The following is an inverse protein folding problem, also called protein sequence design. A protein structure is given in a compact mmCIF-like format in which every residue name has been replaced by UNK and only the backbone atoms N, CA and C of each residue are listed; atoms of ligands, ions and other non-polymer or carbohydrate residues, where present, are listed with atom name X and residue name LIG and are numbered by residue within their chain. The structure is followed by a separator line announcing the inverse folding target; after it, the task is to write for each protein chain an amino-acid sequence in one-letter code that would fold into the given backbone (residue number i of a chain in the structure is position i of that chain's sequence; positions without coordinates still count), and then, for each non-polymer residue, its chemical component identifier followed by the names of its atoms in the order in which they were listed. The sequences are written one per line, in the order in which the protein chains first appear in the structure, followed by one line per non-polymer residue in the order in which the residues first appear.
data_IF_151110064897
#
_entry.id   IF_151110064897
#
_cell.length_a   1.000
_cell.length_b   1.000
_cell.length_c   1.000
_cell.angle_alpha   90.00
_cell.angle_beta   90.00
_cell.angle_gamma   90.00
#
_symmetry.space_group_name_H-M   'P 1'
#
loop_
_entity.id
_entity.type
_entity.pdbx_description
1 polymer ?
#
# COMPACT_ATOMS: atom_id res chain seq x y z
N UNK A 1 -12.87 69.18 29.72
CA UNK A 1 -13.15 67.45 28.40
C UNK A 1 -12.47 66.85 28.17
N UNK A 2 -11.12 67.16 27.53
CA UNK A 2 -9.90 66.60 26.88
C UNK A 2 -9.97 65.21 28.07
N UNK A 3 -9.73 65.75 29.20
CA UNK A 3 -9.34 64.64 30.04
C UNK A 3 -10.39 63.75 30.27
N UNK A 4 -11.51 63.96 30.29
CA UNK A 4 -12.38 62.84 30.60
C UNK A 4 -12.52 61.82 29.36
N UNK A 5 -12.60 62.27 28.13
CA UNK A 5 -12.22 61.53 26.74
C UNK A 5 -11.09 61.02 27.02
N UNK A 6 -9.92 61.39 27.22
CA UNK A 6 -8.67 60.16 27.55
C UNK A 6 -8.71 59.41 28.42
N UNK A 7 -9.60 59.01 29.77
CA UNK A 7 -10.24 58.59 30.80
C UNK A 7 -10.54 57.22 29.72
N UNK A 8 -11.85 57.68 29.24
CA UNK A 8 -12.59 56.58 28.38
C UNK A 8 -11.48 55.82 27.00
N UNK A 9 -10.99 56.55 26.86
CA UNK A 9 -9.93 55.92 25.71
C UNK A 9 -9.14 55.05 26.24
N UNK A 10 -8.53 54.94 27.86
CA UNK A 10 -7.84 54.05 28.07
C UNK A 10 -8.66 53.01 29.59
N UNK A 11 -9.57 53.18 29.69
CA UNK A 11 -10.65 52.11 30.10
C UNK A 11 -11.14 51.54 28.78
N UNK A 12 -11.39 51.72 27.91
CA UNK A 12 -11.33 50.95 26.62
C UNK A 12 -10.09 50.22 26.24
N UNK A 13 -8.99 50.21 26.42
CA UNK A 13 -8.26 49.40 26.36
C UNK A 13 -7.81 48.74 27.21
N UNK A 14 -8.15 48.74 28.60
CA UNK A 14 -7.88 48.10 29.30
C UNK A 14 -9.19 47.33 29.41
N UNK A 15 -10.74 47.25 29.02
CA UNK A 15 -11.47 46.39 28.66
C UNK A 15 -11.34 45.62 27.11
N UNK A 16 -10.35 46.07 26.36
CA UNK A 16 -10.00 44.89 25.01
C UNK A 16 -9.18 43.99 25.75
N UNK A 17 -8.27 44.83 26.28
CA UNK A 17 -7.05 43.62 26.42
C UNK A 17 -7.72 42.41 27.69
N UNK A 18 -8.67 43.11 28.38
CA UNK A 18 -9.24 41.88 29.14
C UNK A 18 -9.91 41.00 28.48
N UNK A 19 -10.73 41.39 27.53
CA UNK A 19 -11.66 40.66 27.01
C UNK A 19 -10.83 40.18 25.80
N UNK A 20 -9.81 40.12 25.55
CA UNK A 20 -8.37 39.47 24.45
C UNK A 20 -8.09 38.34 25.31
N UNK A 21 -7.98 38.38 26.60
CA UNK A 21 -6.95 37.02 27.04
C UNK A 21 -8.20 36.32 27.67
N UNK A 22 -9.80 36.31 27.30
CA UNK A 22 -10.42 35.16 27.26
C UNK A 22 -11.96 35.58 25.94
N UNK A 23 -11.31 34.81 25.07
CA UNK A 23 -11.78 36.16 23.80
C UNK A 23 -13.04 35.18 23.32
N UNK A 24 -13.94 35.78 24.13
CA UNK A 24 -15.59 35.14 24.01
C UNK A 24 -16.08 36.29 23.42
N UNK A 25 -17.33 35.94 22.31
CA UNK A 25 -17.70 36.59 21.24
C UNK A 25 -18.31 37.68 21.71
N UNK A 26 -18.91 38.00 22.78
CA UNK A 26 -20.04 38.75 23.14
C UNK A 26 -19.25 39.95 24.31
N UNK A 27 -18.02 39.19 24.41
CA UNK A 27 -17.52 40.31 25.67
C UNK A 27 -16.10 41.46 24.58
N UNK A 28 -15.81 40.25 23.70
CA UNK A 28 -14.86 41.46 22.45
C UNK A 28 -15.64 42.23 21.77
N UNK A 29 -17.47 41.37 21.46
CA UNK A 29 -17.66 42.90 20.46
C UNK A 29 -18.30 44.20 21.41
N UNK A 30 -18.61 43.80 22.43
CA UNK A 30 -18.66 44.65 23.44
C UNK A 30 -17.57 45.63 23.82
N UNK A 31 -16.11 44.80 24.14
CA UNK A 31 -15.46 45.86 24.44
C UNK A 31 -15.04 46.91 23.01
N UNK A 32 -14.73 46.29 21.63
CA UNK A 32 -14.44 46.38 20.47
C UNK A 32 -15.67 47.77 20.19
N UNK A 33 -16.91 47.47 20.48
CA UNK A 33 -18.03 48.60 20.41
C UNK A 33 -17.77 50.02 21.54
N UNK A 34 -17.43 49.67 22.48
CA UNK A 34 -16.92 50.54 23.60
C UNK A 34 -15.69 51.55 23.06
N UNK A 35 -14.71 50.47 22.75
CA UNK A 35 -13.61 51.33 22.19
C UNK A 35 -13.54 52.30 21.32
N UNK A 36 -14.75 51.90 19.70
CA UNK A 36 -15.05 53.00 19.12
C UNK A 36 -16.02 54.00 19.27
N UNK A 37 -16.44 53.69 20.46
CA UNK A 37 -17.29 54.84 20.73
C UNK A 37 -16.60 56.01 21.71
N UNK A 38 -15.44 55.40 22.17
CA UNK A 38 -14.45 56.14 23.14
C UNK A 38 -13.16 57.23 22.04
N UNK A 39 -13.68 56.61 20.67
CA UNK A 39 -12.90 57.34 19.73
C UNK A 39 -11.41 56.65 19.81
N UNK A 40 -10.97 55.54 19.84
CA UNK A 40 -9.69 54.85 20.04
C UNK A 40 -9.66 54.62 18.16
N UNK A 41 -8.39 54.65 17.87
CA UNK A 41 -8.03 54.28 16.23
C UNK A 41 -8.42 53.23 16.24
N UNK A 42 -8.79 52.63 14.59
CA UNK A 42 -8.71 51.50 14.42
C UNK A 42 -7.41 50.57 14.51
N UNK A 43 -6.43 51.18 13.63
CA UNK A 43 -5.09 50.73 14.48
C UNK A 43 -5.16 49.60 15.75
N UNK A 44 -5.94 50.55 16.70
CA UNK A 44 -5.62 49.77 17.85
C UNK A 44 -7.17 49.04 18.27
N UNK A 45 -7.57 48.73 17.47
CA UNK A 45 -8.53 47.92 17.47
C UNK A 45 -8.66 46.37 16.48
N UNK A 46 -8.02 46.53 15.58
CA UNK A 46 -7.43 45.19 14.87
C UNK A 46 -7.11 44.19 15.40
N UNK A 47 -6.22 43.89 16.80
CA UNK A 47 -5.55 43.08 17.10
C UNK A 47 -7.14 42.12 17.81
N UNK A 48 -7.70 43.06 18.51
CA UNK A 48 -9.33 42.72 18.86
C UNK A 48 -10.21 42.25 17.64
N UNK A 49 -10.40 42.65 16.68
CA UNK A 49 -11.05 42.69 15.45
C UNK A 49 -10.64 40.77 14.76
N UNK A 50 -9.65 40.52 14.48
CA UNK A 50 -9.04 39.13 14.23
C UNK A 50 -9.01 38.38 15.33
N UNK A 51 -8.94 38.37 16.69
CA UNK A 51 -9.29 37.48 18.05
C UNK A 51 -10.74 37.39 17.87
N UNK A 52 -11.31 38.53 17.27
CA UNK A 52 -13.06 37.85 17.62
C UNK A 52 -13.62 37.27 16.08
N UNK A 53 -12.99 37.52 15.05
CA UNK A 53 -13.02 36.36 13.84
C UNK A 53 -12.52 35.02 14.14
N UNK A 54 -11.29 34.86 14.81
CA UNK A 54 -10.39 33.54 15.17
C UNK A 54 -11.86 32.81 16.25
N UNK A 55 -12.49 33.78 17.11
CA UNK A 55 -13.44 33.22 18.25
C UNK A 55 -14.80 32.69 17.52
N UNK A 56 -15.06 33.63 16.47
CA UNK A 56 -16.04 33.13 15.64
C UNK A 56 -16.15 32.03 14.77
N UNK A 57 -14.83 31.61 14.02
CA UNK A 57 -14.49 30.39 13.31
C UNK A 57 -14.24 29.36 13.98
N UNK A 58 -13.43 29.98 15.61
CA UNK A 58 -13.42 28.05 16.92
C UNK A 58 -14.92 27.70 16.98
N UNK A 59 -16.37 29.04 17.40
CA UNK A 59 -17.48 28.59 18.01
C UNK A 59 -17.96 28.02 16.57
N UNK A 60 -18.12 28.25 15.64
CA UNK A 60 -18.36 27.53 14.18
C UNK A 60 -18.16 26.23 14.51
N UNK A 61 -16.77 25.96 13.98
CA UNK A 61 -16.18 24.90 14.11
C UNK A 61 -16.81 23.96 15.24
N UNK A 62 -16.67 24.63 16.93
CA UNK A 62 -16.98 23.77 17.69
C UNK A 62 -19.13 23.17 17.63
N UNK A 63 -19.38 23.87 16.63
CA UNK A 63 -21.16 23.93 16.49
C UNK A 63 -21.14 22.70 15.43
N UNK A 64 -20.19 22.40 14.80
CA UNK A 64 -20.08 21.59 13.60
C UNK A 64 -20.09 20.07 14.18
N UNK A 65 -18.85 19.90 14.89
CA UNK A 65 -18.20 18.87 15.35
C UNK A 65 -19.53 18.37 16.34
N UNK A 66 -19.97 19.19 17.34
CA UNK A 66 -21.69 19.08 18.05
C UNK A 66 -22.66 18.30 17.50
N UNK A 67 -22.97 19.08 15.95
CA UNK A 67 -23.77 18.45 15.08
C UNK A 67 -23.45 16.82 14.28
N UNK A 68 -22.03 16.99 14.35
CA UNK A 68 -21.41 15.65 13.69
C UNK A 68 -21.52 14.43 14.71
N UNK A 69 -20.97 15.37 15.92
CA UNK A 69 -21.10 14.10 16.93
C UNK A 69 -22.78 13.45 17.74
N UNK A 70 -23.69 14.08 17.42
CA UNK A 70 -25.24 13.64 17.18
C UNK A 70 -25.91 13.09 15.95
N UNK A 71 -25.02 13.64 14.92
CA UNK A 71 -25.32 12.35 13.33
C UNK A 71 -24.23 11.07 13.69
N UNK A 72 -23.39 10.53 14.80
CA UNK A 72 -22.95 9.51 14.90
C UNK A 72 -22.36 9.15 13.18
N UNK A 73 -22.59 10.04 12.22
CA UNK A 73 -22.13 9.33 10.71
C UNK A 73 -20.38 9.85 11.03
N UNK A 74 -19.54 8.59 10.52
CA UNK A 74 -18.40 8.45 10.94
C UNK A 74 -17.48 9.51 10.21
N UNK A 75 -17.90 9.62 8.46
CA UNK A 75 -17.52 10.32 7.42
C UNK A 75 -17.34 11.78 8.43
N UNK A 76 -18.49 12.25 8.34
CA UNK A 76 -18.96 14.01 8.58
C UNK A 76 -17.79 14.04 9.84
N UNK A 77 -17.92 13.01 10.78
CA UNK A 77 -17.23 13.19 12.18
C UNK A 77 -15.87 13.41 12.07
N UNK A 78 -15.00 12.84 11.25
CA UNK A 78 -13.52 12.42 10.74
C UNK A 78 -13.38 14.22 10.26
N UNK A 79 -14.47 14.56 9.32
CA UNK A 79 -14.26 16.19 8.56
C UNK A 79 -14.44 17.13 9.60
N UNK A 80 -14.98 16.93 10.22
CA UNK A 80 -15.21 17.66 11.82
C UNK A 80 -13.93 17.67 12.67
N UNK A 81 -14.15 16.49 13.22
CA UNK A 81 -12.53 16.49 13.71
C UNK A 81 -11.14 17.17 13.28
N UNK A 82 -10.79 16.82 11.61
CA UNK A 82 -10.10 17.41 11.27
C UNK A 82 -9.72 19.21 11.35
N UNK A 83 -11.36 19.54 11.03
CA UNK A 83 -11.23 21.70 11.27
C UNK A 83 -11.11 21.25 12.30
N UNK A 84 -11.57 20.71 13.42
CA UNK A 84 -11.24 21.15 14.68
C UNK A 84 -10.21 21.21 15.32
N UNK A 85 -9.31 20.34 14.72
CA UNK A 85 -7.94 20.06 15.41
C UNK A 85 -7.30 21.32 14.61
N UNK A 86 -7.32 21.73 13.05
CA UNK A 86 -6.51 23.03 12.62
C UNK A 86 -7.07 23.98 12.96
N UNK A 87 -8.08 24.34 13.62
CA UNK A 87 -8.68 25.33 14.51
C UNK A 87 -8.04 25.51 15.89
N UNK A 88 -6.99 23.99 16.26
CA UNK A 88 -6.70 24.61 17.57
C UNK A 88 -7.46 24.45 18.84
N UNK A 89 -8.79 23.32 18.64
CA UNK A 89 -9.88 22.68 19.63
C UNK A 89 -8.82 22.83 20.73
N UNK A 90 -9.48 22.82 21.77
CA UNK A 90 -8.38 22.04 23.10
C UNK A 90 -8.62 19.98 22.54
N UNK A 91 -7.53 19.48 23.41
CA UNK A 91 -7.09 18.09 23.19
C UNK A 91 -8.79 16.98 23.72
N UNK A 92 -9.49 17.74 24.90
CA UNK A 92 -10.49 17.58 25.75
C UNK A 92 -11.67 17.34 24.54
N UNK A 93 -11.97 18.42 23.94
CA UNK A 93 -12.91 18.11 23.24
C UNK A 93 -12.50 17.75 22.21
N UNK A 94 -11.70 17.07 21.38
CA UNK A 94 -11.67 16.68 19.97
C UNK A 94 -11.31 15.00 20.78
N UNK A 95 -10.69 14.55 22.01
CA UNK A 95 -11.35 13.34 22.73
C UNK A 95 -12.23 12.86 22.51
N UNK A 96 -13.33 13.80 22.99
CA UNK A 96 -14.91 13.52 23.16
C UNK A 96 -15.65 13.17 21.27
N UNK A 97 -14.82 13.90 20.62
CA UNK A 97 -15.27 13.52 19.49
C UNK A 97 -14.55 11.94 18.67
N UNK A 98 -13.05 11.99 19.03
CA UNK A 98 -12.79 10.68 18.52
C UNK A 98 -13.40 9.12 19.21
N UNK A 99 -13.78 9.33 20.46
CA UNK A 99 -14.13 8.21 21.20
C UNK A 99 -15.71 8.12 20.66
N UNK A 100 -16.56 9.12 19.91
CA UNK A 100 -17.79 8.84 19.45
C UNK A 100 -17.32 8.20 18.01
N UNK A 101 -16.49 8.84 16.90
CA UNK A 101 -15.79 8.23 15.87
C UNK A 101 -15.35 6.54 15.96
N UNK A 102 -14.74 6.10 17.26
CA UNK A 102 -14.45 5.19 17.09
C UNK A 102 -16.01 3.93 17.08
N UNK A 103 -16.88 4.61 18.32
CA UNK A 103 -18.10 4.11 18.02
C UNK A 103 -18.71 4.12 16.98
N UNK A 104 -18.59 4.79 15.88
CA UNK A 104 -19.60 4.92 15.04
C UNK A 104 -19.00 4.01 13.97
N UNK A 105 -17.50 3.95 13.99
CA UNK A 105 -16.84 3.39 12.74
C UNK A 105 -17.32 1.72 13.25
N UNK A 106 -17.36 0.91 14.33
CA UNK A 106 -17.71 -0.28 14.98
C UNK A 106 -19.08 -0.49 15.06
N UNK A 107 -20.04 0.63 15.12
CA UNK A 107 -21.26 0.10 14.16
C UNK A 107 -21.65 -0.15 12.98
N UNK A 108 -20.72 0.75 11.95
CA UNK A 108 -20.61 0.46 10.25
C UNK A 108 -20.29 -0.41 10.19
N UNK A 109 -19.30 -0.86 10.78
CA UNK A 109 -18.65 -1.89 10.46
C UNK A 109 -19.30 -3.69 11.35
N UNK A 110 -20.07 -3.36 12.14
CA UNK A 110 -21.15 -4.44 12.08
C UNK A 110 -22.12 -4.62 11.32
N UNK A 111 -22.69 -3.59 10.90
CA UNK A 111 -23.93 -3.54 10.18
C UNK A 111 -23.13 -4.31 8.89
N UNK A 112 -22.01 -2.96 8.12
CA UNK A 112 -21.55 -4.33 7.13
C UNK A 112 -21.26 -6.03 6.85
N UNK A 113 -20.60 -6.12 7.96
CA UNK A 113 -20.41 -7.36 8.74
C UNK A 113 -21.45 -8.56 8.58
N UNK A 114 -22.68 -8.22 9.37
CA UNK A 114 -23.96 -8.85 8.97
C UNK A 114 -24.88 -8.54 7.62
N UNK A 115 -24.79 -7.81 6.81
CA UNK A 115 -24.49 -7.27 5.34
C UNK A 115 -23.83 -8.96 5.04
N UNK A 116 -23.08 -8.81 4.88
CA UNK A 116 -22.21 -9.86 4.20
C UNK A 116 -22.42 -11.19 4.44
N UNK A 117 -22.83 -11.52 5.74
CA UNK A 117 -23.00 -12.38 6.05
C UNK A 117 -24.21 -13.11 5.86
N UNK A 118 -25.00 -12.36 5.24
CA UNK A 118 -26.72 -12.21 5.07
C UNK A 118 -26.49 -12.91 3.43
N UNK A 119 -25.86 -12.03 2.47
CA UNK A 119 -25.53 -12.31 1.34
C UNK A 119 -24.46 -13.50 0.76
N UNK A 120 -23.74 -14.17 1.87
CA UNK A 120 -23.05 -15.40 1.78
C UNK A 120 -22.23 -14.56 0.32
N UNK A 121 -21.82 -14.10 0.13
CA UNK A 121 -20.89 -13.59 -1.40
C UNK A 121 -19.39 -13.65 -0.32
N UNK A 122 -18.16 -14.37 -0.88
CA UNK A 122 -17.33 -14.85 -0.29
C UNK A 122 -16.48 -13.49 -0.46
N UNK A 123 -16.50 -12.56 -1.09
CA UNK A 123 -15.26 -11.63 -1.72
C UNK A 123 -15.87 -10.32 -0.81
N UNK A 124 -17.41 -10.57 -0.48
CA UNK A 124 -17.96 -9.26 -0.01
C UNK A 124 -18.03 -9.82 2.30
N UNK A 125 -17.98 -11.04 2.06
CA UNK A 125 -17.75 -11.27 3.83
C UNK A 125 -16.14 -11.13 4.29
N UNK A 126 -15.45 -11.51 3.22
CA UNK A 126 -14.22 -11.24 3.23
C UNK A 126 -13.08 -10.08 3.45
N UNK A 127 -14.17 -8.83 2.50
CA UNK A 127 -13.49 -7.68 3.23
C UNK A 127 -14.36 -7.02 4.40
N UNK A 128 -15.76 -7.67 4.61
CA UNK A 128 -16.14 -7.05 6.27
C UNK A 128 -15.60 -7.66 7.06
N UNK A 129 -14.67 -8.71 6.86
CA UNK A 129 -14.04 -9.56 8.58
C UNK A 129 -12.77 -8.91 8.06
N UNK A 130 -12.01 -8.29 7.05
CA UNK A 130 -11.24 -7.33 7.32
C UNK A 130 -11.52 -5.74 7.85
N UNK A 131 -12.23 -5.65 7.50
CA UNK A 131 -12.63 -3.78 8.04
C UNK A 131 -12.91 -3.68 9.41
N UNK A 132 -13.56 -4.97 9.43
CA UNK A 132 -14.02 -5.42 11.07
C UNK A 132 -12.84 -5.70 11.98
N UNK A 133 -12.24 -6.12 11.35
CA UNK A 133 -10.48 -6.87 12.30
C UNK A 133 -10.22 -4.84 12.40
N UNK A 134 -10.02 -4.13 11.14
CA UNK A 134 -9.24 -3.05 11.11
C UNK A 134 -9.77 -1.91 12.11
N UNK A 135 -11.34 -2.48 11.98
CA UNK A 135 -12.51 -1.33 13.12
C UNK A 135 -11.90 -1.51 14.97
N UNK A 136 -11.31 -2.58 14.57
CA UNK A 136 -11.04 -3.16 16.44
C UNK A 136 -12.54 -4.14 16.68
N UNK A 137 -13.47 -4.73 16.03
CA UNK A 137 -14.65 -5.53 16.64
C UNK A 137 -13.95 -6.72 16.97
N UNK A 138 -14.79 -6.44 18.45
CA UNK A 138 -14.75 -7.82 19.47
C UNK A 138 -14.52 -9.15 18.70
N UNK A 139 -13.65 -9.93 18.68
CA UNK A 139 -13.32 -11.47 17.74
C UNK A 139 -14.52 -12.16 18.06
N UNK A 140 -15.57 -12.14 19.22
CA UNK A 140 -16.79 -12.75 19.10
C UNK A 140 -17.70 -12.52 17.61
N UNK A 141 -18.17 -11.43 17.56
CA UNK A 141 -18.24 -10.70 16.60
C UNK A 141 -18.10 -10.70 15.38
N UNK A 142 -16.59 -11.73 15.24
CA UNK A 142 -15.60 -11.69 13.70
C UNK A 142 -16.06 -13.41 13.80
N UNK A 143 -16.50 -13.91 14.75
CA UNK A 143 -16.19 -15.39 14.81
C UNK A 143 -17.32 -16.35 13.91
N UNK A 144 -18.60 -15.93 14.16
CA UNK A 144 -19.87 -15.99 13.07
C UNK A 144 -19.15 -15.88 11.97
N UNK A 145 -18.75 -14.38 11.66
CA UNK A 145 -18.54 -14.08 9.61
C UNK A 145 -17.13 -14.77 9.37
N UNK A 146 -16.20 -15.58 10.51
CA UNK A 146 -15.03 -16.14 9.57
C UNK A 146 -15.56 -17.66 9.55
N UNK A 147 -16.67 -18.46 10.42
CA UNK A 147 -16.95 -19.54 10.56
C UNK A 147 -17.90 -19.75 8.89
N UNK A 148 -18.71 -18.51 8.97
CA UNK A 148 -19.29 -18.41 7.57
C UNK A 148 -18.24 -18.42 6.28
N UNK A 149 -17.38 -17.64 6.43
CA UNK A 149 -16.30 -17.74 5.40
C UNK A 149 -15.47 -19.16 5.24
N UNK A 150 -15.38 -19.86 6.01
CA UNK A 150 -14.81 -20.98 6.18
C UNK A 150 -15.43 -22.26 5.92
N UNK A 151 -16.61 -22.31 5.96
CA UNK A 151 -17.74 -23.16 5.67
C UNK A 151 -18.42 -22.63 3.99
N UNK A 152 -17.75 -21.41 3.72
CA UNK A 152 -18.16 -21.05 2.14
C UNK A 152 -16.52 -21.13 1.30
N UNK A 153 -15.32 -21.07 1.81
CA UNK A 153 -14.39 -21.56 0.93
C UNK A 153 -13.94 -22.78 0.59
N UNK A 154 -14.45 -23.57 1.73
CA UNK A 154 -14.87 -25.36 2.00
C UNK A 154 -15.60 -25.62 1.05
N UNK A 155 -16.72 -25.00 0.72
CA UNK A 155 -17.92 -26.08 -0.20
C UNK A 155 -17.30 -25.14 -1.62
N UNK A 156 -16.38 -24.25 -1.62
CA UNK A 156 -16.10 -24.01 -3.47
C UNK A 156 -15.11 -24.70 -3.49
N UNK A 157 -14.08 -25.00 -2.49
CA UNK A 157 -12.97 -26.01 -2.59
C UNK A 157 -13.66 -27.77 -3.57
N UNK A 158 -14.64 -28.26 -2.38
CA UNK A 158 -15.37 -29.29 -2.68
C UNK A 158 -15.76 -28.76 -4.24
N UNK A 159 -16.76 -28.19 -4.47
CA UNK A 159 -16.88 -27.87 -6.12
C UNK A 159 -16.12 -27.88 -7.00
N UNK A 160 -15.12 -27.49 -6.64
CA UNK A 160 -14.01 -27.39 -7.52
C UNK A 160 -13.09 -28.78 -7.56
N UNK A 161 -13.19 -29.52 -6.89
CA UNK A 161 -12.72 -31.09 -6.79
C UNK A 161 -13.40 -31.71 -7.52
N UNK A 162 -14.93 -31.61 -7.41
CA UNK A 162 -15.61 -32.52 -8.10
C UNK A 162 -15.91 -31.99 -9.80
N UNK A 163 -15.52 -31.27 -10.02
CA UNK A 163 -15.40 -30.25 -11.25
C UNK A 163 -14.55 -31.01 -12.07
N UNK A 164 -13.25 -30.84 -11.26
CA UNK A 164 -12.00 -31.34 -11.87
C UNK A 164 -12.18 -32.65 -11.93
N UNK A 165 -12.27 -33.54 -11.24
CA UNK A 165 -12.86 -35.18 -11.71
C UNK A 165 -13.71 -35.21 -12.20
N UNK A 166 -14.67 -34.67 -12.36
CA UNK A 166 -15.84 -34.81 -13.58
C UNK A 166 -14.86 -34.80 -15.04
N UNK A 167 -14.56 -33.67 -15.35
CA UNK A 167 -13.76 -33.32 -16.42
C UNK A 167 -12.47 -34.23 -16.52
N UNK A 168 -12.06 -34.39 -15.59
CA UNK A 168 -10.61 -36.22 -15.46
C UNK A 168 -11.34 -36.75 -16.30
N UNK A 169 -12.36 -37.27 -16.10
CA UNK A 169 -12.95 -38.40 -16.72
C UNK A 169 -13.31 -38.01 -18.12
N UNK A 170 -13.39 -37.24 -18.58
CA UNK A 170 -13.90 -37.22 -19.91
C UNK A 170 -12.96 -36.32 -20.69
N UNK A 171 -11.75 -36.05 -20.43
CA UNK A 171 -10.44 -35.60 -21.21
C UNK A 171 -9.58 -36.60 -21.08
N UNK A 172 -9.60 -37.93 -20.27
CA UNK A 172 -8.74 -39.03 -20.26
C UNK A 172 -9.61 -39.98 -21.05
N UNK A 173 -9.30 -40.48 -22.84
CA UNK A 173 -9.40 -41.88 -22.95
C UNK A 173 -8.58 -42.65 -22.89
N UNK A 174 -8.80 -43.76 -22.43
CA UNK A 174 -8.30 -45.01 -21.58
C UNK A 174 -6.56 -45.08 -21.85
N UNK A 175 -5.74 -44.41 -21.19
CA UNK A 175 -4.61 -43.83 -21.49
C UNK A 175 -3.50 -45.42 -22.08
N UNK A 176 -4.31 -46.47 -21.43
CA UNK A 176 -3.42 -47.54 -22.12
C UNK A 176 -3.41 -48.14 -23.42
N UNK A 177 -4.03 -47.31 -24.49
CA UNK A 177 -4.11 -47.44 -25.59
C UNK A 177 -3.09 -46.77 -26.45
N UNK A 178 -3.60 -45.67 -26.42
CA UNK A 178 -2.39 -44.35 -27.67
C UNK A 178 -1.22 -44.27 -27.05
N UNK A 179 -0.95 -44.09 -25.78
CA UNK A 179 0.56 -43.92 -25.53
C UNK A 179 1.14 -45.51 -25.54
N UNK A 180 0.87 -45.79 -25.75
CA UNK A 180 1.31 -47.49 -25.61
C UNK A 180 1.53 -48.19 -27.00
N UNK A 181 0.61 -47.90 -28.31
CA UNK A 181 1.11 -47.87 -29.77
C UNK A 181 1.68 -47.04 -30.12
N UNK A 182 1.75 -45.44 -30.03
CA UNK A 182 2.78 -44.83 -30.89
C UNK A 182 4.41 -45.09 -30.10
N UNK A 183 4.41 -45.00 -28.91
CA UNK A 183 5.63 -45.71 -28.44
C UNK A 183 6.31 -47.16 -29.16
N UNK A 184 5.43 -47.50 -29.22
CA UNK A 184 5.87 -49.00 -29.85
C UNK A 184 6.37 -49.26 -31.28
N UNK A 185 5.38 -47.76 -31.63
CA UNK A 185 6.04 -48.14 -33.57
C UNK A 185 7.30 -47.20 -33.45
N UNK A 186 7.35 -46.19 -32.63
CA UNK A 186 8.78 -45.90 -32.60
C UNK A 186 9.69 -46.00 -32.19
N UNK A 187 9.64 -47.14 -31.33
CA UNK A 187 10.68 -48.31 -31.13
C UNK A 187 11.29 -49.27 -31.67
N UNK A 188 9.91 -50.29 -32.76
CA UNK A 188 10.28 -50.92 -33.75
C UNK A 188 10.97 -50.47 -34.42
N UNK A 189 10.66 -49.46 -35.05
CA UNK A 189 11.26 -48.80 -36.35
C UNK A 189 13.61 -48.30 -36.35
N UNK A 190 13.44 -48.15 -34.72
CA UNK A 190 15.28 -48.23 -34.28
C UNK A 190 15.84 -49.62 -33.44
N UNK A 191 15.11 -50.61 -33.74
CA UNK A 191 15.79 -51.77 -34.01
C UNK A 191 16.37 -52.11 -32.60
N UNK A 192 15.73 -51.11 -31.77
CA UNK A 192 16.38 -52.08 -30.08
C UNK A 192 15.16 -52.95 -29.89
N UNK A 193 15.91 -54.25 -29.53
CA UNK A 193 15.59 -55.06 -28.92
C UNK A 193 16.10 -55.93 -27.13
N UNK A 194 15.33 -55.40 -26.14
CA UNK A 194 16.00 -55.75 -25.05
C UNK A 194 16.87 -54.99 -23.99
N UNK A 195 15.27 -54.48 -23.22
CA UNK A 195 15.72 -53.59 -21.78
C UNK A 195 15.06 -53.77 -21.35
N UNK A 196 14.68 -54.10 -20.29
CA UNK A 196 13.50 -53.64 -18.87
C UNK A 196 13.64 -52.65 -18.43
N UNK A 197 12.52 -51.41 -18.69
CA UNK A 197 12.88 -49.87 -17.60
C UNK A 197 11.08 -50.36 -16.66
N UNK A 198 11.46 -50.21 -15.80
CA UNK A 198 10.37 -49.66 -14.73
C UNK A 198 11.24 -48.56 -14.29
N UNK A 199 10.02 -47.38 -14.49
CA UNK A 199 10.83 -46.04 -14.08
C UNK A 199 9.09 -45.29 -14.55
N UNK A 200 8.26 -45.18 -13.73
CA UNK A 200 7.24 -44.66 -13.80
C UNK A 200 7.04 -43.10 -13.75
N UNK A 201 6.81 -42.27 -14.32
CA UNK A 201 6.01 -40.66 -14.61
C UNK A 201 6.08 -40.20 -12.89
N UNK A 202 6.08 -38.92 -12.45
CA UNK A 202 5.37 -38.00 -12.48
C UNK A 202 6.11 -36.69 -11.30
N UNK A 203 5.91 -35.59 -11.90
CA UNK A 203 6.22 -34.75 -10.90
C UNK A 203 5.32 -33.82 -10.00
N UNK A 204 5.46 -33.53 -8.69
CA UNK A 204 4.86 -32.77 -7.46
C UNK A 204 5.70 -31.84 -7.05
N UNK A 205 5.23 -31.04 -6.73
CA UNK A 205 5.84 -30.00 -5.08
C UNK A 205 5.28 -30.23 -4.24
N UNK A 206 5.30 -29.73 -2.93
CA UNK A 206 4.54 -29.54 -1.67
C UNK A 206 5.98 -28.71 -1.08
N UNK A 207 5.51 -27.87 -0.36
CA UNK A 207 6.48 -26.66 0.43
C UNK A 207 5.91 -27.53 2.10
N UNK A 208 7.02 -27.93 2.71
CA UNK A 208 7.09 -27.85 4.33
C UNK A 208 8.24 -26.76 4.93
N UNK A 209 7.70 -26.39 5.60
CA UNK A 209 8.07 -25.42 7.14
C UNK A 209 8.90 -26.43 8.41
N UNK A 210 10.35 -26.36 8.20
CA UNK A 210 10.81 -26.89 9.85
C UNK A 210 11.90 -25.72 10.39
N UNK A 211 11.36 -25.71 12.08
CA UNK A 211 12.00 -24.88 12.83
C UNK A 211 13.30 -25.73 13.31
N UNK A 212 14.12 -24.49 14.34
CA UNK A 212 15.34 -25.03 14.93
C UNK A 212 15.19 -25.79 16.42
N UNK A 213 15.42 -26.36 16.98
CA UNK A 213 16.83 -26.56 17.21
C UNK A 213 16.94 -28.43 17.57
N UNK A 214 15.41 -29.25 17.33
CA UNK A 214 15.74 -30.54 17.89
C UNK A 214 15.19 -31.82 16.76
N UNK A 215 15.71 -30.88 15.66
CA UNK A 215 15.68 -32.10 14.18
C UNK A 215 17.04 -32.27 13.38
N UNK A 216 17.93 -32.67 13.78
CA UNK A 216 19.04 -33.04 13.56
C UNK A 216 19.09 -34.03 12.54
N UNK A 217 17.62 -35.06 12.72
CA UNK A 217 17.73 -36.30 12.02
C UNK A 217 16.56 -35.56 11.08
N UNK A 218 15.46 -34.96 11.07
CA UNK A 218 14.68 -34.54 10.19
C UNK A 218 15.01 -33.85 8.85
N UNK A 219 16.46 -33.38 9.24
CA UNK A 219 17.28 -32.50 8.03
C UNK A 219 18.22 -33.60 7.40
N UNK A 220 19.00 -35.04 8.18
CA UNK A 220 19.26 -35.76 7.50
C UNK A 220 18.98 -36.48 6.63
N UNK A 221 16.98 -36.50 7.05
CA UNK A 221 16.41 -37.17 6.63
C UNK A 221 16.16 -37.27 5.02
N UNK A 222 15.80 -35.36 5.14
CA UNK A 222 15.71 -34.39 3.52
C UNK A 222 16.90 -34.75 2.74
N UNK A 223 17.82 -34.60 3.58
CA UNK A 223 19.54 -34.61 2.48
C UNK A 223 19.41 -36.22 1.94
N UNK A 224 19.11 -36.88 2.43
CA UNK A 224 19.26 -38.53 2.10
C UNK A 224 18.27 -39.26 1.00
N UNK A 225 16.68 -38.47 1.37
CA UNK A 225 15.72 -38.54 0.46
C UNK A 225 15.79 -37.31 -0.87
N UNK A 226 16.58 -36.23 -0.89
CA UNK A 226 17.29 -35.68 -1.72
C UNK A 226 18.34 -36.43 -2.53
N UNK A 227 19.19 -37.20 -1.91
CA UNK A 227 20.05 -37.56 -2.56
C UNK A 227 19.17 -39.03 -3.63
N UNK A 228 18.87 -39.85 -2.71
CA UNK A 228 17.50 -40.98 -3.50
C UNK A 228 16.82 -40.52 -4.34
N UNK A 229 16.80 -39.30 -5.00
CA UNK A 229 16.06 -38.45 -6.14
C UNK A 229 17.23 -37.86 -7.13
N UNK A 230 18.40 -38.35 -6.66
CA UNK A 230 19.81 -37.87 -7.37
C UNK A 230 19.42 -36.38 -7.52
N UNK A 231 18.83 -35.50 -6.33
CA UNK A 231 19.06 -33.74 -6.19
C UNK A 231 19.95 -33.52 -5.55
N UNK A 232 20.69 -32.34 -5.49
CA UNK A 232 21.33 -31.33 -4.63
C UNK A 232 21.17 -30.53 -3.73
N UNK A 233 21.29 -31.25 -2.58
CA UNK A 233 20.60 -30.41 -0.98
C UNK A 233 21.01 -29.04 -0.92
N UNK A 234 20.93 -27.66 -1.16
CA UNK A 234 21.88 -26.33 -1.01
C UNK A 234 21.12 -26.25 0.11
N UNK A 235 21.70 -25.83 1.22
CA UNK A 235 21.25 -24.85 2.41
C UNK A 235 21.74 -23.40 2.26
N UNK A 236 20.78 -22.51 2.40
CA UNK A 236 21.24 -20.89 2.18
C UNK A 236 20.96 -19.81 3.48
N UNK A 237 21.85 -18.88 3.42
CA UNK A 237 21.56 -18.50 5.11
C UNK A 237 21.06 -16.85 5.10
N UNK A 238 20.87 -16.32 3.81
CA UNK A 238 20.07 -15.46 3.41
C UNK A 238 19.67 -15.47 2.06
N UNK A 239 18.29 -14.79 2.07
CA UNK A 239 17.85 -14.81 0.70
C UNK A 239 16.82 -13.10 0.09
N UNK A 240 17.94 -12.58 -0.82
CA UNK A 240 16.74 -11.60 -1.44
C UNK A 240 16.76 -11.73 -2.71
N UNK A 241 16.13 -12.14 -3.97
CA UNK A 241 15.97 -11.85 -5.31
C UNK A 241 15.51 -13.27 -5.97
N UNK A 242 14.71 -13.96 -5.46
CA UNK A 242 14.49 -14.81 -6.09
C UNK A 242 13.29 -15.12 -7.37
N UNK A 243 12.39 -14.00 -7.09
CA UNK A 243 11.24 -13.97 -7.97
C UNK A 243 11.94 -14.40 -9.29
N UNK A 244 12.42 -13.26 -10.01
CA UNK A 244 12.92 -12.81 -11.39
C UNK A 244 14.26 -14.20 -11.80
N UNK A 245 14.39 -14.70 -11.10
CA UNK A 245 15.46 -15.75 -11.34
C UNK A 245 14.43 -17.04 -11.52
N UNK A 246 13.50 -17.59 -11.84
CA UNK A 246 12.66 -18.69 -12.06
C UNK A 246 11.83 -18.70 -13.19
N UNK A 247 11.71 -17.23 -13.71
CA UNK A 247 11.07 -16.70 -15.42
C UNK A 247 11.78 -17.45 -16.20
N UNK A 248 11.71 -18.87 -16.77
CA UNK A 248 12.22 -18.84 -18.44
C UNK A 248 13.02 -20.69 -18.13
N UNK A 249 13.33 -21.37 -17.23
CA UNK A 249 14.06 -22.51 -17.19
C UNK A 249 13.42 -23.63 -16.62
N UNK A 250 13.56 -24.72 -17.44
CA UNK A 250 13.45 -25.98 -16.77
C UNK A 250 14.20 -26.78 -16.54
N UNK A 251 13.55 -27.78 -15.36
CA UNK A 251 14.58 -28.42 -14.40
C UNK A 251 14.90 -27.86 -12.75
N UNK A 252 13.83 -27.85 -11.96
CA UNK A 252 14.45 -26.92 -11.17
C UNK A 252 14.99 -27.16 -9.59
N UNK A 253 15.75 -26.54 -8.97
CA UNK A 253 16.47 -26.98 -7.50
C UNK A 253 15.21 -26.91 -6.22
N UNK A 254 15.20 -27.17 -5.17
CA UNK A 254 14.33 -26.98 -4.15
C UNK A 254 14.78 -26.13 -3.26
N UNK A 255 14.41 -25.41 -2.52
CA UNK A 255 14.98 -24.35 -1.37
C UNK A 255 14.35 -23.81 -0.58
N UNK A 256 14.61 -24.08 0.83
CA UNK A 256 13.78 -23.97 1.90
C UNK A 256 14.40 -22.58 2.62
N UNK A 257 13.58 -21.82 3.71
CA UNK A 257 14.13 -20.57 4.32
C UNK A 257 13.22 -20.74 5.29
N UNK A 258 13.41 -20.38 6.71
CA UNK A 258 12.89 -20.11 8.00
C UNK A 258 12.29 -18.48 7.65
N UNK A 259 10.98 -18.28 7.88
CA UNK A 259 9.71 -17.30 8.01
C UNK A 259 10.35 -16.46 9.24
N UNK A 260 10.78 -16.80 10.53
CA UNK A 260 10.89 -16.51 12.05
C UNK A 260 12.21 -15.13 11.95
N UNK A 261 13.17 -15.07 10.93
CA UNK A 261 14.41 -14.41 10.38
C UNK A 261 13.76 -12.98 10.06
N UNK A 262 12.68 -13.29 9.26
CA UNK A 262 12.29 -12.10 7.94
C UNK A 262 11.69 -10.93 9.34
N UNK A 263 10.94 -11.61 10.41
CA UNK A 263 10.17 -10.64 11.43
C UNK A 263 10.63 -9.65 12.01
N UNK A 264 11.90 -9.77 12.66
CA UNK A 264 12.68 -8.50 13.20
C UNK A 264 12.75 -7.54 12.31
N UNK A 265 13.72 -8.23 11.47
CA UNK A 265 14.09 -7.00 9.97
C UNK A 265 12.87 -6.02 9.74
N UNK A 266 12.00 -6.72 9.11
CA UNK A 266 11.02 -6.02 9.00
C UNK A 266 10.08 -4.93 10.30
N UNK A 267 10.22 -5.69 11.10
CA UNK A 267 9.98 -4.29 12.08
C UNK A 267 11.18 -3.37 12.66
N UNK A 268 12.27 -3.93 12.55
CA UNK A 268 13.19 -2.38 12.64
C UNK A 268 13.38 -2.03 11.68
N UNK A 269 12.73 -1.87 10.39
CA UNK A 269 12.38 -1.29 9.06
C UNK A 269 11.02 -0.66 9.40
N UNK A 270 10.26 -0.58 9.78
CA UNK A 270 9.26 -0.41 10.63
C UNK A 270 9.27 0.83 11.59
N UNK A 271 10.27 0.75 12.54
CA UNK A 271 10.07 1.71 13.50
C UNK A 271 11.47 3.06 13.27
N UNK A 272 11.90 2.57 12.29
CA UNK A 272 12.64 3.36 11.76
C UNK A 272 11.85 4.67 10.85
N UNK A 273 10.49 4.17 10.59
CA UNK A 273 9.42 4.97 9.85
C UNK A 273 8.94 5.97 10.96
N UNK A 274 9.24 6.01 12.25
CA UNK A 274 7.95 6.91 13.14
C UNK A 274 8.94 7.89 14.15
N UNK A 275 10.19 8.56 13.68
CA UNK A 275 10.74 9.41 14.45
C UNK A 275 11.90 10.18 13.27
N UNK A 276 11.10 11.26 12.07
CA UNK A 276 11.84 12.46 12.06
C UNK A 276 11.33 12.75 11.18
N UNK A 277 11.43 14.10 10.90
CA UNK A 277 10.56 14.85 9.74
C UNK A 277 11.24 15.04 8.12
N UNK A 278 10.15 15.39 7.45
CA UNK A 278 10.99 16.17 5.80
C UNK A 278 12.27 15.41 5.27
N UNK A 279 12.10 14.52 4.13
CA UNK A 279 13.19 14.55 2.87
C UNK A 279 12.35 13.59 2.08
N UNK A 280 11.69 13.49 1.67
CA UNK A 280 11.12 13.39 0.29
C UNK A 280 11.99 13.37 -1.01
N UNK A 281 13.01 13.27 -1.01
CA UNK A 281 14.27 13.18 -1.69
C UNK A 281 14.49 12.08 -2.16
N UNK A 282 14.90 11.35 -0.85
CA UNK A 282 15.07 9.59 -0.67
C UNK A 282 14.17 8.61 -1.55
N UNK A 283 13.44 8.58 -1.31
CA UNK A 283 11.78 7.89 -1.89
C UNK A 283 12.14 7.99 -3.10
N UNK A 284 11.85 8.80 -3.70
CA UNK A 284 12.01 9.37 -5.54
C UNK A 284 13.27 8.95 -5.61
N UNK A 285 14.72 8.69 -5.37
CA UNK A 285 15.72 8.52 -6.03
C UNK A 285 15.57 6.50 -6.03
N UNK A 286 14.84 5.71 -4.98
CA UNK A 286 14.93 4.43 -5.13
C UNK A 286 13.56 4.23 -6.20
N UNK A 287 12.29 5.12 -6.16
CA UNK A 287 11.41 5.04 -7.30
C UNK A 287 11.74 4.41 -8.46
N UNK A 288 12.51 6.03 -8.65
CA UNK A 288 13.01 6.03 -10.27
C UNK A 288 14.14 5.25 -10.60
N UNK A 289 15.00 4.78 -9.41
CA UNK A 289 16.04 4.04 -10.33
C UNK A 289 15.68 2.54 -10.02
N UNK A 290 14.62 1.88 -9.38
CA UNK A 290 13.78 0.91 -9.49
C UNK A 290 13.22 0.57 -10.58
N UNK A 291 12.32 1.85 -11.48
CA UNK A 291 11.50 1.73 -12.56
C UNK A 291 12.74 1.89 -13.75
N UNK A 292 13.27 2.27 -13.66
CA UNK A 292 15.37 2.34 -14.72
C UNK A 292 15.76 1.07 -14.85
N UNK A 293 15.63 0.59 -13.36
CA UNK A 293 16.47 -0.79 -13.61
C UNK A 293 15.19 -2.17 -14.57
N UNK A 294 13.94 -2.25 -14.25
CA UNK A 294 13.01 -2.50 -15.06
C UNK A 294 12.68 -2.07 -16.22
N UNK A 295 13.02 -1.21 -16.77
CA UNK A 295 13.19 -0.60 -18.14
C UNK A 295 14.41 -1.30 -18.76
N UNK A 296 15.21 -1.51 -17.88
CA UNK A 296 16.70 -1.76 -18.88
C UNK A 296 16.49 -3.31 -18.36
N UNK A 297 15.66 -4.08 -17.85
CA UNK A 297 15.40 -5.47 -17.95
C UNK A 297 14.35 -6.00 -18.98
N UNK A 298 13.74 -4.99 -19.55
CA UNK A 298 12.58 -5.63 -20.76
C UNK A 298 13.09 -5.52 -22.03
N UNK A 299 14.20 -5.37 -22.45
CA UNK A 299 14.97 -4.95 -23.81
C UNK A 299 15.73 -6.00 -24.08
N UNK A 300 15.31 -7.02 -24.53
CA UNK A 300 16.50 -8.34 -24.61
C UNK A 300 15.78 -8.64 -26.56
N UNK A 301 15.02 -8.10 -27.40
CA UNK A 301 14.79 -8.06 -28.55
C UNK A 301 16.01 -7.55 -29.60
N UNK A 302 15.87 -7.91 -30.70
CA UNK A 302 16.99 -7.61 -31.71
C UNK A 302 16.70 -5.81 -32.07
N UNK A 303 17.59 -5.16 -31.99
CA UNK A 303 17.52 -3.51 -32.89
C UNK A 303 18.27 -2.71 -32.00
N UNK A 304 18.38 -2.92 -30.32
CA UNK A 304 18.99 -1.58 -29.39
C UNK A 304 20.20 -2.50 -28.99
N UNK A 305 21.53 -1.49 -29.44
CA UNK A 305 22.58 -1.99 -28.67
C UNK A 305 23.06 -1.97 -27.69
N UNK A 306 22.54 -3.09 -26.71
CA UNK A 306 22.43 -3.64 -25.69
C UNK A 306 23.63 -3.43 -24.79
N UNK A 307 24.84 -2.94 -25.04
CA UNK A 307 26.23 -2.77 -24.41
C UNK A 307 25.89 -1.11 -24.07
N UNK A 308 25.64 -0.57 -24.70
CA UNK A 308 25.37 0.53 -24.99
C UNK A 308 24.68 1.52 -23.89
N UNK A 309 23.66 0.70 -23.79
CA UNK A 309 22.17 0.87 -22.67
C UNK A 309 22.84 0.42 -21.82
N UNK A 310 23.50 -0.57 -21.52
CA UNK A 310 23.87 -0.79 -19.98
C UNK A 310 24.80 0.09 -19.24
N UNK A 311 25.82 0.51 -20.21
CA UNK A 311 26.25 1.80 -19.80
C UNK A 311 25.48 3.36 -19.49
N UNK A 312 24.44 2.89 -19.93
CA UNK A 312 23.36 4.64 -19.56
C UNK A 312 22.99 4.42 -18.53
N UNK A 313 23.49 5.22 -17.43
CA UNK A 313 22.92 5.32 -16.15
C UNK A 313 22.74 7.34 -15.80
N UNK A 314 21.69 7.40 -15.38
CA UNK A 314 21.43 8.93 -14.67
C UNK A 314 22.07 8.88 -13.31
N UNK A 315 23.27 9.67 -12.97
CA UNK A 315 23.79 10.04 -11.70
C UNK A 315 23.08 11.03 -10.73
N UNK A 316 22.25 12.02 -11.20
CA UNK A 316 21.16 13.50 -11.34
C UNK A 316 19.52 12.81 -10.81
N UNK A 317 19.29 13.52 -10.12
CA UNK A 317 18.04 13.38 -9.54
C UNK A 317 16.49 13.95 -9.98
N UNK A 318 15.95 13.98 -10.20
CA UNK A 318 14.41 14.60 -11.41
C UNK A 318 14.55 15.04 -12.81
N UNK A 319 14.22 16.14 -13.31
CA UNK A 319 14.07 16.36 -14.82
C UNK A 319 15.57 16.23 -15.46
N UNK A 320 16.70 16.49 -15.29
CA UNK A 320 17.96 16.80 -15.23
C UNK A 320 18.41 14.93 -15.36
N UNK A 321 18.17 14.50 -14.20
CA UNK A 321 18.09 12.97 -14.96
C UNK A 321 17.65 11.56 -15.69
N UNK A 322 16.35 12.09 -15.56
CA UNK A 322 15.49 11.69 -16.65
C UNK A 322 15.94 11.97 -18.12
N UNK A 323 15.94 13.24 -18.37
CA UNK A 323 16.70 14.15 -19.11
C UNK A 323 17.78 13.44 -20.02
N UNK A 324 19.12 13.29 -19.04
CA UNK A 324 20.11 12.78 -18.87
C UNK A 324 20.33 11.18 -19.85
N UNK A 325 19.11 10.36 -18.98
CA UNK A 325 19.12 9.10 -19.48
C UNK A 325 18.53 8.77 -20.44
N UNK A 326 17.36 9.78 -21.14
CA UNK A 326 16.92 9.45 -22.22
C UNK A 326 17.61 9.95 -23.32
N UNK A 327 18.85 10.89 -23.09
CA UNK A 327 19.28 10.91 -24.62
C UNK A 327 20.44 10.29 -24.17
N UNK A 328 20.77 9.30 -23.73
CA UNK A 328 21.36 8.17 -23.68
C UNK A 328 21.03 7.10 -24.05
N UNK A 329 19.72 7.19 -24.11
CA UNK A 329 18.62 5.64 -24.68
C UNK A 329 18.43 6.04 -26.29
N UNK A 330 18.77 7.11 -26.37
CA UNK A 330 18.41 7.73 -27.77
C UNK A 330 19.31 8.22 -28.61
N UNK A 331 20.86 8.29 -28.50
CA UNK A 331 21.86 7.98 -28.51
C UNK A 331 22.51 6.37 -28.92
N UNK A 332 21.97 5.36 -27.78
CA UNK A 332 22.04 3.86 -28.07
C UNK A 332 20.69 3.30 -29.11
N UNK A 333 19.95 4.36 -29.84
CA UNK A 333 19.08 3.81 -31.17
C UNK A 333 18.44 3.34 -30.31
N UNK A 334 17.46 3.21 -29.12
CA UNK A 334 16.78 2.65 -28.62
C UNK A 334 14.98 3.00 -28.57
N UNK A 335 15.19 4.59 -29.28
CA UNK A 335 13.88 5.39 -28.91
C UNK A 335 12.58 4.62 -29.48
N UNK A 336 12.57 3.88 -30.40
CA UNK A 336 11.27 3.13 -31.30
C UNK A 336 11.14 1.58 -30.99
N UNK A 337 11.85 1.46 -29.67
CA UNK A 337 11.91 -0.16 -29.44
C UNK A 337 10.54 -0.39 -28.38
N UNK A 338 9.78 -1.58 -28.50
CA UNK A 338 8.48 -2.11 -28.26
C UNK A 338 8.51 -3.32 -27.98
N UNK A 339 8.22 -3.37 -26.66
CA UNK A 339 7.83 -4.60 -25.90
C UNK A 339 6.58 -4.70 -24.83
N UNK A 340 6.04 -5.62 -25.16
CA UNK A 340 4.96 -6.29 -25.08
C UNK A 340 3.78 -5.02 -25.59
N UNK A 341 3.59 -4.60 -26.31
CA UNK A 341 2.94 -3.33 -27.46
C UNK A 341 3.24 -2.10 -26.92
N UNK A 342 4.14 -1.61 -26.21
CA UNK A 342 4.46 -0.01 -25.40
C UNK A 342 5.67 0.18 -26.20
N UNK A 343 5.42 1.15 -26.61
CA UNK A 343 7.25 1.93 -26.94
C UNK A 343 7.70 2.60 -25.72
N UNK A 344 8.77 2.30 -25.75
CA UNK A 344 9.93 3.19 -24.92
C UNK A 344 9.72 4.67 -24.81
N UNK A 345 9.55 5.49 -25.98
CA UNK A 345 8.91 6.87 -26.26
C UNK A 345 7.88 6.61 -25.31
N UNK A 346 6.66 5.89 -25.38
CA UNK A 346 5.33 6.02 -24.60
C UNK A 346 5.49 5.92 -23.05
N UNK A 347 6.55 5.00 -22.36
CA UNK A 347 7.01 4.68 -21.26
C UNK A 347 8.02 5.80 -20.56
N UNK A 348 8.66 6.74 -21.00
CA UNK A 348 8.92 7.65 -20.78
C UNK A 348 8.39 9.15 -20.75
N UNK A 349 7.43 9.23 -21.68
CA UNK A 349 6.54 10.04 -21.33
C UNK A 349 5.31 9.83 -20.24
N UNK A 350 5.03 9.02 -19.52
CA UNK A 350 4.68 8.53 -18.34
C UNK A 350 5.46 9.08 -17.32
N UNK A 351 6.72 8.55 -17.15
CA UNK A 351 7.76 8.39 -16.30
C UNK A 351 7.79 10.34 -15.96
N UNK A 352 7.85 11.27 -17.29
CA UNK A 352 7.70 12.82 -17.08
C UNK A 352 6.70 13.24 -16.43
N UNK A 353 5.12 12.74 -16.95
CA UNK A 353 3.89 12.89 -16.30
C UNK A 353 4.20 13.05 -15.16
N UNK A 354 4.45 11.51 -14.79
CA UNK A 354 4.57 11.25 -13.01
C UNK A 354 5.50 12.40 -12.04
N UNK A 355 6.58 12.51 -12.79
CA UNK A 355 7.05 13.99 -12.14
C UNK A 355 7.10 14.93 -12.08
N UNK A 356 6.30 15.47 -13.14
CA UNK A 356 5.09 16.66 -13.25
C UNK A 356 3.58 16.89 -12.00
N UNK A 357 3.51 15.63 -11.38
CA UNK A 357 2.60 15.40 -10.51
C UNK A 357 3.25 16.10 -8.77
N UNK A 358 4.76 16.22 -9.57
CA UNK A 358 4.94 17.06 -7.57
C UNK A 358 5.12 18.43 -7.97
N UNK A 359 4.61 18.30 -6.91
CA UNK A 359 4.63 20.47 -6.66
C UNK A 359 6.38 20.70 -6.54
N UNK A 360 6.17 21.57 -8.01
CA UNK A 360 7.57 22.67 -7.84
C UNK A 360 8.78 21.69 -9.22
N UNK A 361 8.18 20.57 -9.84
CA UNK A 361 8.74 20.37 -10.94
C UNK A 361 7.90 20.34 -12.72
N UNK A 362 8.28 21.24 -13.18
CA UNK A 362 7.86 21.26 -14.81
C UNK A 362 8.94 20.79 -15.72
N UNK A 363 8.92 19.54 -15.89
CA UNK A 363 9.56 18.86 -16.96
C UNK A 363 8.61 18.98 -18.58
N UNK A 364 10.10 19.53 -18.92
CA UNK A 364 9.28 19.32 -21.09
C UNK A 364 10.82 19.15 -21.51
N UNK A 365 10.35 17.68 -21.69
CA UNK A 365 11.10 17.13 -22.98
C UNK A 365 10.82 17.50 -24.22
N UNK A 366 12.12 18.65 -24.49
CA UNK A 366 12.58 19.12 -25.47
C UNK A 366 12.63 18.50 -26.92
N UNK A 367 12.92 17.28 -26.94
CA UNK A 367 13.16 15.97 -28.07
C UNK A 367 13.14 14.78 -27.37
N UNK A 368 11.44 14.50 -27.21
CA UNK A 368 11.74 12.50 -26.80
C UNK A 368 12.06 11.73 -27.63
N UNK A 369 13.27 10.55 -27.51
CA UNK A 369 12.39 9.44 -28.04
C UNK A 369 11.09 9.68 -28.53
#
# INVERSE_FOLDING_TARGET
MALRQEERKEAAKDALAEAMTKPEIGTLELALQEALQAGLPEADCLPAQAALEDAKHLAEVRGALDLAMRSRDARRLSEALLAAEQCGLAPEELAAGEAVLKEARLRESRAALQKAVATQDVSTLFHAVAEGEAAGLDPEDLDSAKAALQEKVRKATEDGEELLLGSRAALLPPAGDLAFEVARQSLSAKGFGGFDWKVREHLAFGTVAVGQAEHGDTRRDLMDLAASFGCKFVHHKKVLGFKSWLEGRKGSMLVIADWREAKPAIEELNKRHVRAPANISQLTKTVAVTLMAMLAAVLQGRGCNTSDLASCTSSTSGCDGVTTYMNCVKDAGCCDYETGGVKVKDGFQAMVDLVNLLPGNDCTLNSPC
#
